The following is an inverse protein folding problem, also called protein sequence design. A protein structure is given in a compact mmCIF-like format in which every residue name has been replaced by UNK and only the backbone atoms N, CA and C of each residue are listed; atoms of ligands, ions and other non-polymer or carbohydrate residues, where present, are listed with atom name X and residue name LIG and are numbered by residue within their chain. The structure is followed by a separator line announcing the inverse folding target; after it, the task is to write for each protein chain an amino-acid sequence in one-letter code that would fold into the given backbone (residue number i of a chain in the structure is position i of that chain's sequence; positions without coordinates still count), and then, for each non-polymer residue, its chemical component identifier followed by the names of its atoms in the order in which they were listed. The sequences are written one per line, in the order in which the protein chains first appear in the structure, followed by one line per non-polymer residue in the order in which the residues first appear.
data_IF_344091029904
#
_entry.id   IF_344091029904
#
_cell.length_a   1.000
_cell.length_b   1.000
_cell.length_c   1.000
_cell.angle_alpha   90.00
_cell.angle_beta   90.00
_cell.angle_gamma   90.00
#
_symmetry.space_group_name_H-M   'P 1'
#
loop_
_entity.id
_entity.type
_entity.pdbx_description
1 polymer ?
#
# COMPACT_ATOMS: atom_id res chain seq x y z
N UNK A 1 13.07 -21.57 8.30
CA UNK A 1 14.32 -21.97 7.81
C UNK A 1 15.13 -22.09 9.02
N UNK A 2 16.68 -22.86 9.44
CA UNK A 2 16.77 -22.61 10.43
C UNK A 2 18.54 -21.67 9.61
N UNK A 3 19.23 -20.70 10.93
CA UNK A 3 20.32 -20.24 10.89
C UNK A 3 21.40 -20.79 10.07
N UNK A 4 21.56 -21.92 10.64
CA UNK A 4 22.32 -22.99 9.69
C UNK A 4 22.04 -23.06 7.98
N UNK A 5 20.70 -23.11 7.33
CA UNK A 5 20.70 -23.22 6.42
C UNK A 5 20.25 -21.96 5.56
N UNK A 6 20.11 -20.79 6.35
CA UNK A 6 20.83 -19.33 5.90
C UNK A 6 22.46 -18.85 5.38
N UNK A 7 23.11 -20.00 6.37
CA UNK A 7 24.43 -19.39 6.34
C UNK A 7 24.85 -20.35 5.53
N UNK A 8 24.60 -21.67 5.01
CA UNK A 8 24.85 -21.98 4.00
C UNK A 8 24.71 -21.80 2.43
N UNK A 9 23.29 -21.30 2.63
CA UNK A 9 22.74 -20.27 1.38
C UNK A 9 23.64 -19.25 1.06
N UNK A 10 24.11 -18.50 2.32
CA UNK A 10 25.26 -17.28 2.09
C UNK A 10 26.31 -17.93 1.19
N UNK A 11 27.24 -19.15 1.74
CA UNK A 11 28.04 -19.54 1.07
C UNK A 11 28.08 -20.43 -0.09
N UNK A 12 26.99 -20.86 -0.61
CA UNK A 12 26.73 -21.56 -1.58
C UNK A 12 26.79 -20.26 -2.88
N UNK A 13 25.82 -19.24 -2.41
CA UNK A 13 26.18 -18.10 -3.48
C UNK A 13 27.19 -16.62 -3.32
N UNK A 14 27.82 -17.44 -2.46
CA UNK A 14 29.19 -16.22 -2.41
C UNK A 14 28.56 -14.81 -1.91
N UNK A 15 27.76 -14.67 -0.63
CA UNK A 15 26.59 -13.39 -0.51
C UNK A 15 28.12 -13.06 0.26
N UNK A 16 28.48 -11.10 -0.02
CA UNK A 16 29.14 -10.61 0.34
C UNK A 16 28.34 -9.73 1.46
N UNK A 17 26.89 -9.23 1.30
CA UNK A 17 26.32 -8.70 1.99
C UNK A 17 24.89 -9.04 2.86
N UNK A 18 24.81 -9.00 3.57
CA UNK A 18 23.66 -8.91 4.31
C UNK A 18 22.42 -7.99 4.58
N UNK A 19 21.40 -7.46 4.03
CA UNK A 19 20.56 -6.37 4.12
C UNK A 19 19.56 -6.62 4.91
N UNK A 20 19.49 -6.22 6.05
CA UNK A 20 18.47 -6.21 7.10
C UNK A 20 17.20 -5.11 6.59
N UNK A 21 15.99 -5.83 6.15
CA UNK A 21 14.81 -4.49 5.61
C UNK A 21 13.70 -4.88 6.74
N UNK A 22 13.66 -3.68 7.03
CA UNK A 22 12.45 -3.58 7.84
C UNK A 22 12.01 -1.90 7.39
N UNK A 23 10.45 -1.89 7.80
CA UNK A 23 9.42 -1.17 7.45
C UNK A 23 8.79 -0.06 8.48
N UNK A 24 8.92 1.44 8.31
CA UNK A 24 9.05 2.06 9.52
C UNK A 24 7.25 2.88 9.63
N UNK A 25 7.03 3.62 10.55
CA UNK A 25 5.25 3.68 10.84
C UNK A 25 4.55 4.10 9.55
N UNK A 26 5.47 5.21 8.72
CA UNK A 26 5.07 5.55 7.73
C UNK A 26 4.88 4.40 6.32
N UNK A 27 5.04 3.38 6.41
CA UNK A 27 5.32 2.21 5.26
C UNK A 27 6.60 2.30 4.70
N UNK A 28 7.80 3.24 4.75
CA UNK A 28 9.07 3.59 4.55
C UNK A 28 10.04 2.24 4.32
N UNK A 29 10.70 1.23 3.40
CA UNK A 29 11.10 0.85 3.54
C UNK A 29 12.94 0.87 4.18
N UNK A 30 12.89 0.81 5.25
CA UNK A 30 14.55 1.06 5.60
C UNK A 30 15.04 -0.03 5.21
N UNK A 31 17.07 0.20 5.57
CA UNK A 31 17.74 -1.02 5.55
C UNK A 31 18.51 -0.66 6.46
N UNK A 32 19.49 -1.63 6.67
CA UNK A 32 20.91 -1.83 7.47
C UNK A 32 21.81 -3.19 6.87
N UNK A 33 22.74 -3.00 6.48
CA UNK A 33 23.58 -3.62 5.41
C UNK A 33 25.08 -4.33 6.21
N UNK A 34 25.22 -5.28 6.27
CA UNK A 34 25.97 -6.05 7.35
C UNK A 34 26.99 -6.48 6.28
N UNK A 35 28.31 -6.93 6.16
CA UNK A 35 29.34 -7.30 5.77
C UNK A 35 28.99 -8.94 5.54
N UNK A 36 29.42 -9.68 4.93
CA UNK A 36 28.53 -11.33 5.50
C UNK A 36 29.49 -12.15 6.18
N UNK A 37 31.11 -11.34 6.31
CA UNK A 37 32.24 -12.07 7.34
C UNK A 37 32.03 -11.98 8.63
N UNK A 38 31.04 -11.29 9.35
CA UNK A 38 30.38 -11.08 10.89
C UNK A 38 28.94 -11.88 10.98
N UNK A 39 28.45 -11.94 10.17
CA UNK A 39 27.12 -12.64 10.36
C UNK A 39 27.06 -13.90 10.43
N UNK A 40 26.81 -14.77 11.89
CA UNK A 40 26.88 -16.01 12.57
C UNK A 40 25.28 -16.50 12.93
N UNK A 41 25.70 -17.55 13.36
CA UNK A 41 24.32 -18.01 14.31
C UNK A 41 23.82 -17.00 15.23
N UNK A 42 23.90 -16.27 15.89
CA UNK A 42 23.72 -15.77 16.99
C UNK A 42 22.99 -14.34 16.25
N UNK A 43 23.78 -14.06 15.45
CA UNK A 43 23.19 -12.50 14.98
C UNK A 43 21.88 -13.04 14.27
N UNK A 44 21.81 -13.94 13.61
CA UNK A 44 20.55 -14.28 12.30
C UNK A 44 19.37 -14.80 13.68
N UNK A 45 20.08 -15.48 15.07
CA UNK A 45 18.62 -16.08 15.99
C UNK A 45 18.63 -14.74 16.85
N UNK A 46 19.30 -14.16 17.29
CA UNK A 46 19.17 -12.43 18.14
C UNK A 46 18.88 -11.49 17.83
N UNK A 47 19.14 -11.23 16.67
CA UNK A 47 18.91 -9.72 15.92
C UNK A 47 20.57 -8.94 16.09
N UNK A 48 20.03 -7.90 15.54
CA UNK A 48 21.66 -6.72 15.43
C UNK A 48 20.74 -5.12 16.20
N UNK A 49 21.53 -4.57 16.78
CA UNK A 49 21.03 -3.73 17.68
C UNK A 49 21.06 -2.68 16.77
N UNK A 50 20.66 -1.62 17.18
CA UNK A 50 19.66 -0.64 16.38
C UNK A 50 19.49 1.09 16.96
N UNK A 51 19.70 2.02 16.68
CA UNK A 51 19.18 3.38 17.48
C UNK A 51 17.04 3.53 16.37
N UNK A 52 16.71 3.14 17.30
CA UNK A 52 15.31 2.81 17.15
C UNK A 52 14.63 4.37 17.31
N UNK A 53 15.50 5.63 18.00
CA UNK A 53 15.03 7.30 18.51
C UNK A 53 15.59 7.78 16.54
N UNK A 54 16.12 7.04 15.44
CA UNK A 54 16.51 8.05 14.79
C UNK A 54 14.78 7.60 13.60
N UNK A 55 14.01 6.56 13.85
CA UNK A 55 12.71 6.07 13.56
C UNK A 55 11.66 7.24 13.85
N UNK A 56 11.31 7.90 12.49
CA UNK A 56 9.99 8.83 13.45
C UNK A 56 8.51 8.12 13.53
N UNK A 57 8.37 8.73 14.79
CA UNK A 57 7.05 7.92 15.90
C UNK A 57 7.10 6.28 16.69
N UNK A 58 8.82 6.26 16.55
CA UNK A 58 8.76 4.98 17.43
C UNK A 58 9.54 5.51 18.81
N UNK A 59 10.76 5.22 19.25
CA UNK A 59 11.51 5.45 20.49
C UNK A 59 12.16 7.02 20.85
N UNK A 60 11.67 7.75 22.33
CA UNK A 60 12.83 8.59 22.24
C UNK A 60 14.21 8.30 22.47
N UNK A 61 15.20 9.35 22.46
CA UNK A 61 16.34 9.22 22.66
C UNK A 61 16.90 8.60 23.59
N UNK A 62 16.13 8.76 24.70
CA UNK A 62 16.78 8.12 26.06
C UNK A 62 16.39 6.33 26.43
N UNK A 63 15.58 5.90 25.02
CA UNK A 63 15.30 4.88 25.08
C UNK A 63 15.84 4.17 23.83
N UNK A 64 16.67 4.43 23.06
CA UNK A 64 16.96 4.36 21.55
C UNK A 64 17.39 2.65 21.25
N UNK A 65 17.72 2.05 22.30
CA UNK A 65 18.02 0.45 21.90
C UNK A 65 17.10 0.06 21.24
N UNK A 66 17.05 -0.99 20.21
CA UNK A 66 16.18 -1.75 19.53
C UNK A 66 17.38 -2.76 18.70
N UNK A 67 16.21 -3.97 18.29
CA UNK A 67 16.41 -5.13 17.87
C UNK A 67 16.15 -5.36 16.58
N UNK A 68 16.69 -4.73 15.60
CA UNK A 68 16.33 -5.77 14.30
C UNK A 68 16.50 -7.17 14.51
N UNK A 69 15.16 -8.27 14.32
CA UNK A 69 15.13 -9.39 14.16
C UNK A 69 14.76 -10.13 12.93
N UNK A 70 15.91 -11.25 12.14
CA UNK A 70 15.48 -11.24 11.04
C UNK A 70 14.62 -12.86 11.29
N UNK A 71 13.77 -12.13 10.08
CA UNK A 71 12.56 -13.43 9.94
C UNK A 71 13.12 -14.59 8.51
N UNK A 72 13.69 -15.64 8.74
CA UNK A 72 14.80 -16.45 7.95
C UNK A 72 13.78 -17.19 6.88
N UNK A 73 12.33 -16.82 6.89
CA UNK A 73 11.53 -17.76 6.40
C UNK A 73 11.25 -16.61 5.29
N UNK A 74 11.81 -15.64 5.16
CA UNK A 74 11.33 -14.19 4.42
C UNK A 74 12.82 -14.05 4.26
N UNK A 75 13.63 -14.37 3.20
CA UNK A 75 15.01 -13.91 2.47
C UNK A 75 14.56 -13.73 0.50
N UNK A 76 15.66 -12.87 0.24
CA UNK A 76 15.45 -12.59 -1.55
C UNK A 76 16.78 -12.46 -1.77
N UNK A 77 17.61 -12.28 -2.67
CA UNK A 77 19.15 -12.10 -3.43
C UNK A 77 18.53 -11.37 -3.77
N UNK A 78 19.11 -10.02 -3.88
CA UNK A 78 18.89 -8.51 -4.18
C UNK A 78 19.52 -8.79 -6.25
N UNK A 79 18.85 -8.40 -6.90
CA UNK A 79 18.91 -8.52 -8.19
C UNK A 79 19.96 -7.26 -8.99
N UNK A 80 19.51 -6.26 -7.67
CA UNK A 80 19.90 -4.80 -8.35
C UNK A 80 21.34 -4.46 -7.64
N UNK A 81 22.01 -5.23 -6.56
CA UNK A 81 23.35 -4.55 -6.34
C UNK A 81 24.25 -5.33 -7.17
N UNK A 82 25.05 -4.53 -7.35
CA UNK A 82 26.77 -5.07 -7.79
C UNK A 82 27.64 -6.27 -7.00
N UNK A 83 27.10 -6.46 -6.10
CA UNK A 83 27.91 -7.23 -5.24
C UNK A 83 26.49 -8.66 -4.44
N UNK A 84 26.78 -9.30 -4.51
CA UNK A 84 26.02 -10.68 -3.72
C UNK A 84 25.42 -10.19 -2.53
N UNK A 85 23.93 -9.76 -2.87
CA UNK A 85 23.61 -9.36 -1.22
C UNK A 85 21.98 -9.93 -0.99
N UNK A 86 22.10 -10.34 -0.01
CA UNK A 86 21.22 -11.41 1.10
C UNK A 86 20.07 -10.08 1.63
N UNK A 87 19.00 -9.96 1.04
CA UNK A 87 17.83 -9.27 1.76
C UNK A 87 17.03 -10.08 2.53
N UNK A 88 17.06 -9.72 4.15
CA UNK A 88 16.07 -10.41 5.13
C UNK A 88 15.13 -9.21 5.78
N UNK A 89 13.74 -9.81 5.49
CA UNK A 89 13.06 -8.79 6.25
C UNK A 89 12.80 -9.29 7.93
N UNK A 90 13.02 -8.15 8.81
CA UNK A 90 12.98 -8.03 9.99
C UNK A 90 11.59 -7.68 10.59
N UNK A 91 11.86 -8.06 12.01
CA UNK A 91 10.65 -7.36 12.83
C UNK A 91 11.59 -7.01 13.87
N UNK A 92 10.60 -6.06 14.83
CA UNK A 92 11.60 -4.98 15.32
C UNK A 92 11.14 -5.62 17.21
N UNK A 93 11.97 -5.93 17.80
CA UNK A 93 12.15 -6.23 19.27
C UNK A 93 12.60 -4.82 19.90
N UNK A 94 11.97 -5.13 21.39
CA UNK A 94 11.96 -4.31 22.37
C UNK A 94 13.28 -4.49 22.89
N UNK A 95 14.41 -3.84 23.15
CA UNK A 95 15.71 -4.36 23.59
C UNK A 95 15.77 -4.89 25.07
N UNK A 96 15.05 -4.31 25.91
CA UNK A 96 14.76 -4.54 27.23
C UNK A 96 13.81 -5.74 27.63
N UNK A 97 12.32 -5.46 27.04
CA UNK A 97 11.33 -6.03 27.50
C UNK A 97 11.81 -7.56 26.72
N UNK A 98 12.69 -7.60 25.26
CA UNK A 98 12.95 -8.42 24.61
C UNK A 98 11.65 -9.41 23.77
N UNK A 99 10.34 -8.77 23.44
CA UNK A 99 9.16 -8.62 23.25
C UNK A 99 9.39 -8.31 21.57
N UNK A 100 8.22 -8.28 20.73
CA UNK A 100 7.96 -7.81 19.81
C UNK A 100 7.65 -6.42 19.68
N UNK A 101 7.91 -5.57 18.89
CA UNK A 101 7.69 -3.47 19.59
C UNK A 101 6.63 -3.67 19.16
N UNK A 102 5.61 -3.01 20.21
CA UNK A 102 4.49 -2.56 19.72
C UNK A 102 4.16 -1.91 18.89
N UNK A 103 4.55 -0.79 18.40
CA UNK A 103 4.86 -0.07 17.22
C UNK A 103 5.38 -0.51 16.10
N UNK A 104 5.93 -1.26 15.42
CA UNK A 104 6.56 -2.62 14.63
C UNK A 104 5.15 -2.60 13.80
N UNK A 105 5.15 -2.44 12.26
CA UNK A 105 4.01 -2.54 11.72
C UNK A 105 3.64 -3.94 10.88
N UNK A 106 4.83 -4.84 11.15
CA UNK A 106 5.20 -6.10 10.92
C UNK A 106 4.78 -7.29 11.65
N UNK A 107 5.05 -6.47 13.02
CA UNK A 107 4.78 -7.55 14.17
C UNK A 107 3.63 -7.26 14.45
N UNK A 108 2.34 -6.49 13.97
CA UNK A 108 1.13 -5.68 13.86
C UNK A 108 0.21 -6.97 13.24
N UNK A 109 0.91 -6.75 11.42
CA UNK A 109 0.74 -7.62 10.71
C UNK A 109 0.09 -9.21 11.22
N UNK A 110 1.83 -9.71 11.77
CA UNK A 110 1.89 -10.80 12.59
C UNK A 110 0.63 -11.47 13.40
N UNK A 111 0.68 -10.19 14.40
CA UNK A 111 -0.90 -10.46 15.23
C UNK A 111 -2.17 -10.26 14.82
N UNK A 112 -2.72 -9.38 13.60
CA UNK A 112 -3.54 -9.77 13.08
C UNK A 112 -3.82 -10.91 12.40
N UNK A 113 -3.12 -11.94 12.17
CA UNK A 113 -3.03 -13.28 11.64
C UNK A 113 -3.16 -14.19 12.84
N UNK A 114 -2.56 -14.00 13.63
CA UNK A 114 -2.62 -14.94 14.76
C UNK A 114 -4.17 -14.93 15.55
N UNK A 115 -4.41 -13.19 15.38
CA UNK A 115 -5.98 -13.57 16.09
C UNK A 115 -7.06 -13.74 14.79
N UNK A 116 -6.84 -13.02 13.88
CA UNK A 116 -7.89 -14.52 12.74
C UNK A 116 -7.99 -16.28 13.35
N UNK A 117 -7.07 -16.48 13.34
CA UNK A 117 -7.19 -18.45 13.64
C UNK A 117 -7.67 -18.43 15.62
N UNK A 118 -7.17 -17.64 16.21
CA UNK A 118 -7.72 -17.61 17.30
C UNK A 118 -9.33 -17.32 17.38
N UNK A 119 -9.87 -16.55 16.36
CA UNK A 119 -11.46 -16.22 16.56
C UNK A 119 -12.26 -17.67 16.10
N UNK A 120 -11.66 -18.45 15.33
CA UNK A 120 -11.73 -19.99 14.87
C UNK A 120 -12.80 -19.53 13.28
N UNK A 121 -13.39 -18.12 12.72
CA UNK A 121 -13.31 -17.89 11.72
C UNK A 121 -12.67 -18.57 10.31
N UNK A 122 -11.28 -18.27 10.52
CA UNK A 122 -10.56 -19.18 9.64
C UNK A 122 -9.01 -19.09 9.83
N UNK A 123 -8.10 -19.48 9.00
CA UNK A 123 -6.69 -19.70 9.41
C UNK A 123 -5.72 -18.82 8.53
N UNK A 124 -6.53 -18.40 7.58
CA UNK A 124 -5.96 -17.61 6.43
C UNK A 124 -6.90 -16.96 5.70
N UNK A 125 -5.95 -15.39 6.01
CA UNK A 125 -6.40 -14.19 5.10
C UNK A 125 -5.89 -14.17 3.51
N UNK A 126 -6.44 -13.82 2.51
CA UNK A 126 -5.66 -13.75 1.35
C UNK A 126 -5.65 -12.48 1.23
N UNK A 127 -4.31 -11.35 0.31
CA UNK A 127 -4.47 -10.08 0.05
C UNK A 127 -4.35 -10.40 -0.67
N UNK A 128 -4.86 -9.55 -2.09
CA UNK A 128 -4.36 -9.44 -3.40
C UNK A 128 -4.24 -7.97 -3.88
N UNK A 129 -3.22 -7.09 -3.44
CA UNK A 129 -3.18 -5.37 -4.19
C UNK A 129 -2.96 -5.31 -5.75
N UNK A 130 -3.38 -4.36 -5.95
CA UNK A 130 -3.33 -3.88 -7.19
C UNK A 130 -2.83 -2.39 -7.11
N UNK A 131 -1.20 -2.67 -7.04
CA UNK A 131 -0.58 -1.08 -6.75
C UNK A 131 -0.03 -0.25 -8.12
N UNK A 132 -1.27 0.64 -8.05
CA UNK A 132 -0.74 1.85 -9.37
C UNK A 132 0.22 2.82 -9.07
N UNK A 133 1.24 3.14 -10.29
CA UNK A 133 2.42 3.86 -9.96
C UNK A 133 2.46 4.83 -11.24
N UNK A 134 3.05 6.07 -10.93
CA UNK A 134 3.40 7.14 -12.12
C UNK A 134 5.21 6.68 -12.55
N UNK A 135 5.57 7.07 -13.60
CA UNK A 135 6.82 7.28 -13.95
C UNK A 135 7.32 8.18 -15.22
N UNK A 136 8.35 9.21 -14.36
CA UNK A 136 8.26 10.25 -14.91
C UNK A 136 9.75 10.28 -15.51
N UNK A 137 9.76 11.19 -16.17
CA UNK A 137 11.53 11.24 -17.06
C UNK A 137 12.26 12.53 -15.85
N UNK A 138 11.25 13.88 -15.37
CA UNK A 138 11.86 14.58 -14.38
C UNK A 138 10.82 14.76 -14.00
N UNK A 139 11.43 15.19 -12.71
CA UNK A 139 10.39 15.66 -10.94
C UNK A 139 11.28 16.83 -10.62
N UNK A 140 11.20 17.86 -10.67
CA UNK A 140 11.27 18.97 -9.77
C UNK A 140 10.40 19.58 -8.42
N UNK A 141 10.81 19.83 -7.43
CA UNK A 141 10.47 20.65 -6.57
C UNK A 141 11.21 21.51 -5.95
N UNK A 142 10.54 22.65 -5.51
CA UNK A 142 11.15 23.48 -4.66
C UNK A 142 9.89 23.84 -3.01
N UNK A 143 10.58 24.34 -2.32
CA UNK A 143 9.88 24.64 -1.11
C UNK A 143 10.30 25.37 -0.03
N UNK A 144 11.10 26.87 -0.55
CA UNK A 144 11.73 27.98 0.02
C UNK A 144 10.53 28.80 0.67
N UNK A 145 11.01 29.52 1.25
CA UNK A 145 10.32 30.61 2.21
C UNK A 145 9.63 31.59 1.19
N UNK A 146 10.01 31.98 -0.18
CA UNK A 146 9.57 32.78 -0.92
C UNK A 146 9.53 31.71 -2.41
N UNK A 147 9.05 30.62 -2.64
CA UNK A 147 9.20 30.10 -3.43
C UNK A 147 8.58 28.50 -3.68
N UNK A 148 7.18 28.31 -3.44
CA UNK A 148 6.69 26.53 -4.00
C UNK A 148 6.43 26.40 -4.97
N UNK A 149 6.99 25.51 -5.64
CA UNK A 149 6.50 24.87 -6.82
C UNK A 149 7.04 23.11 -7.34
N UNK A 150 6.63 22.51 -8.26
CA UNK A 150 7.04 21.55 -9.14
C UNK A 150 6.68 21.66 -10.46
N UNK A 151 7.56 20.35 -10.95
CA UNK A 151 7.20 20.62 -12.26
C UNK A 151 7.59 19.26 -12.80
N UNK A 152 6.79 18.64 -13.68
CA UNK A 152 6.67 16.89 -13.84
C UNK A 152 7.10 17.00 -15.22
N UNK A 153 8.18 16.04 -16.14
CA UNK A 153 7.85 16.21 -17.41
C UNK A 153 7.77 14.40 -17.12
N UNK A 154 7.47 14.03 -18.66
CA UNK A 154 7.19 13.23 -19.67
C UNK A 154 7.05 12.98 -20.90
N UNK A 155 7.88 11.74 -21.68
CA UNK A 155 7.49 12.14 -23.17
C UNK A 155 6.28 11.06 -23.46
N UNK A 156 5.22 10.85 -22.64
CA UNK A 156 3.74 10.75 -22.51
C UNK A 156 3.23 11.58 -22.15
N UNK A 157 3.26 12.72 -21.35
CA UNK A 157 2.36 13.87 -20.98
C UNK A 157 1.98 14.74 -22.34
N UNK A 158 0.45 15.16 -21.89
CA UNK A 158 0.37 15.92 -22.82
C UNK A 158 0.83 17.89 -22.48
N UNK A 159 1.01 17.63 -21.27
CA UNK A 159 2.13 18.99 -21.43
C UNK A 159 3.75 19.08 -21.65
N UNK A 160 3.95 17.93 -21.86
CA UNK A 160 5.44 17.94 -22.61
C UNK A 160 5.83 18.02 -23.85
N UNK A 161 5.44 19.45 -24.53
CA UNK A 161 5.66 19.82 -26.15
C UNK A 161 6.33 20.82 -26.29
N UNK A 162 7.77 21.00 -25.24
CA UNK A 162 8.66 22.20 -25.76
C UNK A 162 10.01 20.90 -25.63
N UNK A 163 9.71 20.37 -24.87
CA UNK A 163 11.18 19.54 -24.02
C UNK A 163 11.67 18.58 -25.85
N UNK A 164 12.94 18.63 -26.06
CA UNK A 164 13.46 17.62 -26.76
C UNK A 164 13.92 16.29 -25.96
N UNK A 165 14.02 15.40 -26.33
CA UNK A 165 14.25 13.88 -25.90
C UNK A 165 15.44 13.19 -26.72
N UNK A 166 16.60 12.55 -26.49
CA UNK A 166 17.78 11.78 -27.44
C UNK A 166 16.74 11.00 -28.18
N UNK A 167 15.62 10.31 -27.96
CA UNK A 167 15.12 9.41 -29.11
C UNK A 167 14.18 10.47 -29.92
N UNK A 168 13.62 11.61 -29.98
CA UNK A 168 12.72 12.79 -30.19
C UNK A 168 11.70 12.29 -29.52
N UNK A 169 10.54 13.42 -29.95
CA UNK A 169 9.04 13.50 -29.95
C UNK A 169 8.16 13.14 -31.02
N UNK A 170 7.66 12.01 -30.90
CA UNK A 170 7.01 11.24 -32.22
C UNK A 170 5.92 11.62 -32.70
N UNK A 171 5.28 12.07 -31.30
CA UNK A 171 3.95 12.63 -31.40
C UNK A 171 2.99 11.49 -31.03
N UNK A 172 3.01 10.27 -30.70
CA UNK A 172 2.61 9.48 -30.14
C UNK A 172 2.36 9.16 -28.73
N UNK A 173 0.99 9.47 -28.21
CA UNK A 173 0.36 9.77 -26.89
C UNK A 173 -0.45 9.59 -26.50
N UNK A 174 -0.85 9.16 -25.08
CA UNK A 174 -2.36 8.82 -24.62
C UNK A 174 -2.52 9.86 -24.13
N UNK A 175 -3.91 10.37 -24.86
CA UNK A 175 -4.18 11.92 -24.46
C UNK A 175 -4.79 11.84 -22.49
N UNK A 176 -5.01 12.45 -22.31
CA UNK A 176 -5.95 12.51 -20.84
C UNK A 176 -6.59 11.86 -20.67
N UNK A 177 -6.71 10.87 -19.82
CA UNK A 177 -7.95 10.08 -19.78
C UNK A 177 -7.78 8.76 -20.83
N UNK A 178 -6.61 8.61 -21.24
CA UNK A 178 -6.67 8.19 -22.78
C UNK A 178 -6.09 6.69 -22.86
N UNK A 179 -5.11 6.29 -21.92
CA UNK A 179 -3.95 5.83 -21.60
C UNK A 179 -4.32 4.22 -21.65
N UNK A 180 -5.34 3.67 -20.96
CA UNK A 180 -6.06 2.63 -21.22
C UNK A 180 -6.21 1.76 -22.11
N UNK A 181 -4.69 0.44 -22.06
CA UNK A 181 -4.42 -0.29 -22.80
C UNK A 181 -4.32 0.09 -24.40
N UNK A 182 -3.44 1.17 -24.56
CA UNK A 182 -2.82 1.30 -26.04
C UNK A 182 -1.97 0.18 -26.61
N UNK A 183 -2.04 0.15 -27.51
CA UNK A 183 -0.70 -0.53 -27.95
C UNK A 183 0.59 -0.23 -28.25
N UNK A 184 2.00 -0.06 -28.44
CA UNK A 184 3.08 0.86 -28.77
C UNK A 184 2.64 1.12 -30.42
N UNK A 185 3.56 2.29 -30.54
CA UNK A 185 3.75 2.99 -30.04
C UNK A 185 3.36 4.27 -28.88
N UNK A 186 2.11 3.89 -29.06
CA UNK A 186 1.49 5.04 -27.87
C UNK A 186 1.76 4.42 -26.55
N UNK A 187 1.63 3.40 -26.59
CA UNK A 187 2.31 3.08 -25.16
C UNK A 187 3.82 2.30 -24.87
N UNK A 188 4.25 3.39 -24.62
CA UNK A 188 5.93 3.94 -24.80
C UNK A 188 6.55 2.84 -23.90
N UNK A 189 5.86 2.42 -22.66
CA UNK A 189 6.69 1.43 -21.68
C UNK A 189 6.64 0.37 -21.91
N UNK A 190 6.05 -0.71 -22.65
CA UNK A 190 6.11 -1.66 -22.38
C UNK A 190 6.95 -2.72 -22.64
N UNK A 191 8.35 -2.18 -22.79
CA UNK A 191 9.30 -2.82 -22.39
C UNK A 191 10.13 -2.91 -20.80
N UNK A 192 9.86 -1.80 -20.42
CA UNK A 192 10.29 -1.25 -19.17
C UNK A 192 8.95 -2.33 -18.23
N UNK A 193 7.84 -2.19 -18.50
CA UNK A 193 7.10 -3.18 -17.52
C UNK A 193 7.35 -4.65 -17.47
N UNK A 194 7.78 -4.66 -19.07
CA UNK A 194 8.44 -6.39 -19.02
C UNK A 194 9.62 -6.30 -18.30
N UNK A 195 10.58 -5.53 -18.13
CA UNK A 195 11.96 -5.83 -16.55
C UNK A 195 11.35 -5.56 -15.51
N UNK A 196 10.32 -4.61 -15.41
CA UNK A 196 9.66 -4.65 -13.65
C UNK A 196 9.15 -6.18 -13.52
N UNK A 197 8.45 -6.98 -14.12
CA UNK A 197 7.99 -8.45 -14.49
C UNK A 197 8.92 -9.45 -13.92
N UNK A 198 10.24 -9.20 -14.67
CA UNK A 198 11.69 -9.85 -14.48
C UNK A 198 11.96 -9.71 -13.40
N UNK A 199 12.21 -7.83 -12.69
CA UNK A 199 12.55 -7.93 -11.44
C UNK A 199 11.66 -8.60 -10.04
N UNK A 200 10.55 -9.01 -10.53
CA UNK A 200 9.57 -8.91 -9.53
C UNK A 200 9.64 -10.82 -9.29
N UNK A 201 9.92 -11.18 -10.59
CA UNK A 201 10.29 -13.11 -10.76
C UNK A 201 11.25 -12.99 -9.74
N UNK A 202 12.52 -12.27 -9.96
CA UNK A 202 13.82 -12.48 -9.35
C UNK A 202 13.97 -12.75 -8.04
N UNK A 203 13.04 -11.36 -7.67
CA UNK A 203 13.03 -11.48 -5.68
C UNK A 203 11.41 -12.14 -5.57
N UNK A 204 11.76 -13.07 -6.25
CA UNK A 204 10.33 -14.41 -5.73
C UNK A 204 9.25 -14.04 -5.91
N UNK A 205 8.54 -12.92 -6.36
CA UNK A 205 6.99 -12.32 -6.55
C UNK A 205 6.59 -13.33 -7.93
N UNK A 206 5.63 -14.24 -7.88
CA UNK A 206 4.56 -14.17 -8.62
C UNK A 206 4.18 -13.58 -9.15
N UNK A 207 4.40 -13.27 -10.67
CA UNK A 207 3.20 -12.46 -10.96
C UNK A 207 2.29 -12.78 -12.46
N UNK A 208 1.29 -12.16 -12.66
CA UNK A 208 0.65 -12.06 -14.02
C UNK A 208 0.93 -11.08 -15.18
N UNK A 209 0.46 -10.34 -14.84
CA UNK A 209 0.28 -9.14 -16.24
C UNK A 209 0.94 -7.63 -15.98
N UNK A 210 0.91 -6.53 -16.88
CA UNK A 210 1.16 -5.41 -16.75
C UNK A 210 0.09 -5.16 -17.97
N UNK A 211 0.10 -3.72 -17.63
CA UNK A 211 -0.65 -2.80 -18.72
C UNK A 211 -0.36 -1.57 -17.96
N UNK A 212 -0.72 -0.81 -19.29
CA UNK A 212 -0.66 0.80 -18.78
C UNK A 212 -1.74 1.11 -18.47
N UNK A 213 -2.16 2.40 -17.58
CA UNK A 213 -3.41 2.96 -16.94
C UNK A 213 -4.27 3.44 -17.80
N UNK A 214 -5.15 4.13 -16.95
CA UNK A 214 -5.83 5.09 -17.66
C UNK A 214 -5.12 6.95 -17.63
N UNK A 215 -4.66 7.48 -16.92
CA UNK A 215 -3.30 8.55 -17.62
C UNK A 215 -2.16 7.88 -17.72
N UNK A 216 -1.68 9.31 -18.43
CA UNK A 216 0.12 9.30 -19.49
C UNK A 216 1.19 8.92 -17.79
N UNK A 217 1.35 7.74 -18.25
CA UNK A 217 2.63 7.90 -17.62
C UNK A 217 2.52 6.53 -16.30
N UNK A 218 1.28 6.38 -16.34
CA UNK A 218 0.67 5.57 -15.08
C UNK A 218 0.82 3.98 -15.55
N UNK A 219 1.18 3.19 -14.66
CA UNK A 219 1.27 1.86 -14.79
C UNK A 219 0.90 0.74 -13.78
N UNK A 220 0.19 0.02 -14.35
CA UNK A 220 0.10 -1.68 -12.99
C UNK A 220 0.75 -2.71 -13.83
N UNK A 221 1.08 -3.64 -12.36
CA UNK A 221 1.52 -4.73 -12.88
C UNK A 221 0.80 -5.90 -11.39
N UNK A 222 0.06 -6.71 -11.93
CA UNK A 222 -0.36 -7.84 -11.24
C UNK A 222 1.13 -9.10 -10.39
N UNK A 223 0.48 -9.13 -9.33
CA UNK A 223 1.25 -10.26 -8.56
C UNK A 223 0.14 -10.90 -8.08
N UNK A 224 -0.06 -12.39 -7.83
CA UNK A 224 -0.54 -13.28 -7.40
C UNK A 224 -0.53 -12.80 -5.88
N UNK A 225 -1.80 -13.42 -5.08
CA UNK A 225 -2.19 -13.06 -3.64
C UNK A 225 -1.62 -14.01 -2.99
N UNK A 226 -1.25 -13.48 -1.44
CA UNK A 226 -0.68 -14.05 -0.41
C UNK A 226 -1.41 -14.30 0.76
N UNK A 227 -0.92 -14.57 1.56
CA UNK A 227 -1.36 -13.90 3.27
C UNK A 227 -0.78 -12.92 3.80
N UNK A 228 -1.62 -12.09 5.06
CA UNK A 228 -1.17 -10.65 4.96
C UNK A 228 -0.10 -10.36 4.74
N UNK A 229 1.45 -10.78 6.27
CA UNK A 229 2.38 -10.85 6.25
C UNK A 229 3.05 -10.82 5.02
N UNK A 230 2.90 -12.41 4.31
CA UNK A 230 3.68 -12.25 2.65
C UNK A 230 3.71 -11.35 1.71
N UNK A 231 2.45 -10.79 1.91
CA UNK A 231 1.75 -9.87 0.97
C UNK A 231 2.64 -8.13 1.19
N UNK A 232 2.29 -8.08 2.15
CA UNK A 232 2.60 -7.07 2.98
C UNK A 232 4.00 -6.83 2.56
N UNK A 233 5.08 -7.96 2.88
CA UNK A 233 6.63 -8.06 2.59
C UNK A 233 6.62 -7.36 0.87
N UNK A 234 5.59 -8.36 -0.13
CA UNK A 234 5.44 -8.40 -1.39
C UNK A 234 5.68 -7.15 -2.57
N UNK A 235 4.53 -6.30 -1.20
CA UNK A 235 4.64 -4.76 -1.51
C UNK A 235 5.38 -4.21 -1.73
N UNK A 236 6.04 -4.33 -0.45
CA UNK A 236 7.68 -3.78 0.01
C UNK A 236 8.49 -4.02 -1.04
N UNK A 237 8.68 -5.08 -1.80
CA UNK A 237 9.81 -5.65 -2.17
C UNK A 237 8.99 -5.46 -4.04
N UNK A 238 7.65 -5.03 -4.13
CA UNK A 238 6.97 -4.43 -5.66
C UNK A 238 7.44 -2.51 -5.71
N UNK A 239 7.85 -2.15 -4.35
CA UNK A 239 8.13 -0.33 -4.90
C UNK A 239 9.57 -0.71 -4.52
N UNK A 240 10.14 -1.58 -4.27
CA UNK A 240 11.74 -1.59 -4.10
C UNK A 240 12.00 -1.78 -6.24
N UNK A 241 11.60 -2.47 -6.54
CA UNK A 241 12.04 -3.24 -8.09
C UNK A 241 11.18 -2.17 -9.06
N UNK A 242 10.35 -1.91 -8.29
CA UNK A 242 9.69 -0.17 -9.58
C UNK A 242 10.33 0.66 -9.68
N UNK A 243 11.06 1.18 -8.03
CA UNK A 243 12.33 2.05 -7.95
C UNK A 243 13.54 1.69 -8.91
N UNK A 244 13.92 0.94 -8.60
CA UNK A 244 15.13 0.19 -8.92
C UNK A 244 15.27 -0.17 -11.03
N UNK A 245 14.24 -0.40 -10.81
CA UNK A 245 14.01 -0.90 -12.63
C UNK A 245 13.72 0.53 -12.89
N UNK A 246 12.77 1.35 -13.30
CA UNK A 246 12.82 3.04 -13.38
C UNK A 246 14.15 3.65 -13.30
N UNK A 247 14.99 3.63 -12.19
CA UNK A 247 16.17 4.20 -12.25
C UNK A 247 17.12 3.48 -13.23
N UNK A 248 17.11 2.94 -12.99
CA UNK A 248 18.05 1.62 -14.54
C UNK A 248 17.86 2.34 -15.89
N UNK A 249 16.71 3.13 -16.38
CA UNK A 249 15.79 3.48 -17.45
C UNK A 249 16.21 4.83 -17.60
N UNK A 250 17.17 5.64 -16.58
CA UNK A 250 16.68 7.07 -16.37
C UNK A 250 15.66 7.84 -16.01
N UNK A 251 14.57 6.93 -15.38
CA UNK A 251 13.55 7.45 -15.18
C UNK A 251 12.90 7.55 -13.54
N UNK A 252 12.09 8.16 -13.20
CA UNK A 252 12.04 8.07 -11.47
C UNK A 252 10.21 7.67 -11.46
N UNK A 253 9.96 6.65 -10.82
CA UNK A 253 8.86 6.18 -10.08
C UNK A 253 8.20 6.95 -8.62
N UNK A 254 6.80 7.33 -8.97
CA UNK A 254 6.16 7.58 -7.45
C UNK A 254 4.94 6.58 -7.68
N UNK A 255 4.04 6.32 -6.25
CA UNK A 255 3.62 5.61 -6.01
C UNK A 255 2.90 7.11 -5.03
N UNK A 256 2.82 8.01 -5.10
CA UNK A 256 2.30 9.13 -4.32
C UNK A 256 0.63 9.08 -5.42
N UNK A 257 -0.35 9.23 -4.74
CA UNK A 257 -2.00 9.05 -5.19
C UNK A 257 -2.03 9.56 -6.30
N UNK A 258 -2.23 11.34 -6.11
CA UNK A 258 -2.16 11.78 -6.92
C UNK A 258 -1.15 13.03 -7.60
N UNK A 259 0.07 12.56 -8.33
CA UNK A 259 0.97 13.60 -8.70
C UNK A 259 0.85 14.44 -9.86
N UNK A 260 -0.24 14.59 -10.51
CA UNK A 260 -0.64 15.13 -11.87
C UNK A 260 -2.17 15.45 -11.48
N UNK A 261 -2.48 16.94 -11.72
CA UNK A 261 -3.61 17.71 -11.61
C UNK A 261 -4.61 17.53 -13.13
N UNK A 262 -5.84 17.18 -13.10
CA UNK A 262 -6.53 17.13 -13.96
C UNK A 262 -6.56 15.52 -14.39
N UNK A 263 -5.63 14.61 -13.81
CA UNK A 263 -5.81 13.33 -14.53
C UNK A 263 -6.01 12.70 -13.72
N UNK A 264 -6.20 10.30 -14.15
CA UNK A 264 -6.28 9.76 -12.81
C UNK A 264 -5.27 9.81 -11.94
N UNK A 265 -5.42 9.05 -10.51
CA UNK A 265 -4.76 9.30 -9.31
C UNK A 265 -4.62 7.40 -9.32
N UNK A 266 -3.29 7.11 -8.25
CA UNK A 266 -3.02 5.66 -8.75
C UNK A 266 -3.65 4.98 -7.22
N UNK A 267 -4.03 3.69 -7.11
CA UNK A 267 -5.05 3.55 -6.27
C UNK A 267 -3.96 2.09 -5.71
N UNK A 268 -4.69 1.22 -4.75
CA UNK A 268 -4.02 0.08 -4.58
C UNK A 268 -5.35 -0.72 -4.37
N UNK A 269 -6.08 -1.17 -5.25
CA UNK A 269 -7.48 -1.66 -5.07
C UNK A 269 -6.75 -3.33 -4.44
N UNK A 270 -7.62 -3.59 -3.06
CA UNK A 270 -7.37 -4.83 -2.46
C UNK A 270 -8.08 -5.74 -2.49
N UNK A 271 -7.79 -6.94 -2.94
CA UNK A 271 -8.71 -7.97 -3.01
C UNK A 271 -8.40 -8.87 -2.24
N UNK A 272 -9.65 -9.21 -0.83
CA UNK A 272 -9.50 -9.77 -0.04
C UNK A 272 -10.59 -11.28 0.21
N UNK A 273 -10.23 -12.26 0.74
CA UNK A 273 -11.11 -13.10 1.01
C UNK A 273 -10.39 -14.07 2.57
N UNK A 274 -10.99 -14.57 3.19
CA UNK A 274 -10.67 -15.67 4.60
C UNK A 274 -10.87 -17.38 3.95
N UNK A 275 -10.54 -17.94 4.47
CA UNK A 275 -9.61 -19.42 4.43
C UNK A 275 -10.37 -20.40 5.21
N UNK A 276 -10.64 -21.24 5.75
CA UNK A 276 -10.50 -22.23 6.91
C UNK A 276 -10.10 -23.47 6.14
N UNK A 277 -8.47 -24.11 6.48
CA UNK A 277 -8.09 -25.16 5.67
C UNK A 277 -7.94 -24.87 3.97
N UNK A 278 -8.94 -25.97 3.41
CA UNK A 278 -9.30 -25.47 1.88
C UNK A 278 -10.12 -24.89 1.44
N UNK A 279 -11.18 -24.42 2.76
CA UNK A 279 -12.59 -23.88 2.51
C UNK A 279 -12.51 -22.33 2.27
N UNK A 280 -13.15 -21.97 1.37
CA UNK A 280 -13.32 -20.60 1.23
C UNK A 280 -14.47 -19.90 2.02
N UNK A 281 -14.12 -19.01 3.00
CA UNK A 281 -15.14 -18.82 3.56
C UNK A 281 -16.08 -17.57 3.56
N UNK A 282 -15.72 -16.99 2.45
CA UNK A 282 -16.13 -16.14 1.55
C UNK A 282 -17.56 -16.47 0.60
N UNK A 283 -17.05 -17.77 0.58
CA UNK A 283 -18.10 -18.46 -0.81
C UNK A 283 -19.91 -18.99 -0.51
N UNK A 284 -20.42 -18.86 -0.72
CA UNK A 284 -22.16 -18.89 -0.35
C UNK A 284 -23.13 -19.00 -1.61
N UNK A 285 -24.17 -18.45 -0.89
CA UNK A 285 -25.49 -18.67 -2.17
C UNK A 285 -26.27 -17.40 -1.95
N UNK A 286 -25.66 -16.14 -1.45
CA UNK A 286 -26.68 -14.87 -1.54
C UNK A 286 -26.01 -13.73 -2.45
N UNK A 287 -26.26 -12.56 -2.08
CA UNK A 287 -25.93 -11.57 -3.37
C UNK A 287 -24.56 -12.00 -4.00
N UNK A 288 -24.22 -11.95 -5.04
CA UNK A 288 -23.12 -12.20 -5.76
C UNK A 288 -22.57 -13.55 -5.48
N UNK A 289 -23.09 -14.59 -4.65
CA UNK A 289 -22.55 -15.80 -4.14
C UNK A 289 -21.72 -15.90 -3.25
N UNK A 290 -21.03 -14.63 -2.68
CA UNK A 290 -21.15 -15.00 -1.35
C UNK A 290 -21.90 -15.58 -0.37
N UNK A 291 -21.01 -15.38 1.01
CA UNK A 291 -21.83 -16.11 2.37
C UNK A 291 -22.08 -15.09 3.10
N UNK A 292 -22.94 -14.83 4.17
CA UNK A 292 -23.55 -13.97 5.51
C UNK A 292 -21.85 -13.45 5.94
N UNK A 293 -20.87 -14.53 6.05
CA UNK A 293 -19.97 -13.99 6.60
C UNK A 293 -18.84 -13.28 5.61
N UNK A 294 -18.97 -13.06 4.38
CA UNK A 294 -18.65 -12.14 4.17
C UNK A 294 -19.63 -11.08 3.65
N UNK A 295 -20.55 -10.76 3.68
CA UNK A 295 -21.46 -9.99 4.02
C UNK A 295 -21.29 -8.77 5.00
N UNK A 296 -21.39 -9.61 5.98
CA UNK A 296 -20.87 -9.41 7.46
C UNK A 296 -19.18 -8.68 7.28
N UNK A 297 -18.45 -9.15 6.87
CA UNK A 297 -17.09 -9.01 6.50
C UNK A 297 -17.52 -7.39 5.77
N UNK A 298 -17.86 -7.33 4.62
CA UNK A 298 -18.00 -6.35 3.54
C UNK A 298 -19.09 -5.30 4.81
N UNK A 299 -19.63 -5.54 5.79
CA UNK A 299 -20.25 -4.79 6.66
C UNK A 299 -19.34 -3.71 7.65
N UNK A 300 -18.69 -4.80 8.09
CA UNK A 300 -17.31 -4.02 8.85
C UNK A 300 -16.51 -2.88 8.34
N UNK A 301 -16.38 -3.18 7.30
CA UNK A 301 -15.03 -2.30 6.13
C UNK A 301 -16.07 -1.28 5.77
N UNK A 302 -17.02 -1.52 5.54
CA UNK A 302 -17.50 -0.04 5.33
C UNK A 302 -17.99 1.08 6.33
N UNK A 303 -18.46 0.14 7.85
CA UNK A 303 -18.50 0.69 9.25
C UNK A 303 -17.30 1.22 9.32
N UNK A 304 -16.50 0.79 9.45
CA UNK A 304 -15.06 1.50 10.05
C UNK A 304 -13.85 2.05 8.71
N UNK A 305 -14.91 2.03 7.45
CA UNK A 305 -13.93 3.03 6.67
C UNK A 305 -13.58 4.37 6.69
N UNK A 306 -13.62 5.18 7.57
CA UNK A 306 -13.08 6.21 7.99
C UNK A 306 -12.10 6.38 8.72
N UNK A 307 -12.05 5.25 10.10
CA UNK A 307 -10.81 4.32 10.56
C UNK A 307 -9.62 4.01 9.72
N UNK A 308 -10.27 3.12 9.13
CA UNK A 308 -9.41 2.54 7.94
C UNK A 308 -8.97 3.46 7.08
N UNK A 309 -9.22 4.64 6.64
CA UNK A 309 -8.57 5.96 5.79
C UNK A 309 -7.23 6.46 6.67
N UNK A 310 -7.02 6.03 7.96
CA UNK A 310 -6.11 7.03 8.17
C UNK A 310 -4.72 5.81 8.08
N UNK A 311 -4.81 4.91 7.56
CA UNK A 311 -3.81 3.53 7.29
C UNK A 311 -3.60 3.77 5.56
N UNK A 312 -5.02 3.10 5.05
CA UNK A 312 -5.08 3.03 3.57
C UNK A 312 -4.92 3.77 2.89
N UNK A 313 -4.73 5.28 3.25
CA UNK A 313 -5.09 6.95 2.82
C UNK A 313 -3.94 7.82 3.80
N UNK A 314 -2.84 7.61 4.21
CA UNK A 314 -1.88 7.60 4.98
C UNK A 314 -1.16 9.27 4.90
N UNK A 315 -1.44 9.98 3.45
CA UNK A 315 -1.12 11.12 3.11
C UNK A 315 -1.78 12.23 3.02
N UNK A 316 -1.54 13.31 2.78
CA UNK A 316 -2.44 14.55 2.67
C UNK A 316 -2.82 14.52 1.09
N UNK A 317 -1.95 13.88 0.06
CA UNK A 317 -2.42 13.77 -1.15
C UNK A 317 -3.27 12.56 -1.67
N UNK A 318 -3.17 11.31 -0.44
CA UNK A 318 -4.57 10.49 -0.92
C UNK A 318 -5.61 11.41 -0.85
N UNK A 319 -6.28 12.24 -0.70
CA UNK A 319 -7.58 13.20 -0.45
C UNK A 319 -7.41 14.08 -1.91
N UNK A 320 -6.52 14.18 -2.53
CA UNK A 320 -6.28 15.01 -4.05
C UNK A 320 -6.88 13.56 -5.21
N UNK A 321 -6.98 12.35 -4.63
CA UNK A 321 -7.07 11.52 -6.09
C UNK A 321 -8.44 11.17 -4.87
N UNK A 322 -9.67 10.73 -3.22
CA UNK A 322 -10.24 10.89 -3.19
C UNK A 322 -11.29 11.86 -3.57
N UNK A 323 -11.39 11.78 -5.09
CA UNK A 323 -12.71 13.05 -5.40
C UNK A 323 -13.34 12.64 -6.18
N UNK A 324 -14.30 12.65 -6.07
CA UNK A 324 -15.48 12.69 -7.78
C UNK A 324 -15.14 12.90 -8.69
N UNK A 325 -15.01 12.12 -10.01
CA UNK A 325 -14.71 12.16 -11.42
C UNK A 325 -13.83 11.77 -11.85
N UNK A 326 -12.96 11.03 -11.20
CA UNK A 326 -11.41 10.44 -11.34
C UNK A 326 -11.26 8.99 -11.56
N UNK A 327 -12.49 8.27 -11.44
CA UNK A 327 -12.41 7.14 -10.97
C UNK A 327 -12.28 6.68 -9.52
N UNK A 328 -12.00 7.37 -8.59
CA UNK A 328 -11.75 7.51 -7.40
C UNK A 328 -13.06 6.63 -6.81
N UNK A 329 -13.57 5.77 -5.81
CA UNK A 329 -14.94 5.44 -5.20
C UNK A 329 -14.60 6.05 -3.90
N UNK A 330 -15.49 6.97 -3.86
CA UNK A 330 -15.78 8.09 -2.50
C UNK A 330 -16.99 7.78 -2.09
N UNK A 331 -17.63 6.78 -2.19
CA UNK A 331 -19.32 6.41 -1.76
C UNK A 331 -18.91 5.26 -0.37
N UNK A 332 -19.58 5.11 -0.06
CA UNK A 332 -19.20 3.81 0.83
C UNK A 332 -20.34 3.35 0.82
N UNK A 333 -20.34 2.35 -0.44
CA UNK A 333 -21.09 1.64 -0.89
C UNK A 333 -20.67 0.05 -1.46
N UNK A 334 -21.09 -1.28 -1.21
CA UNK A 334 -21.07 -2.57 -2.14
C UNK A 334 -22.00 -2.80 -3.03
N UNK A 335 -21.13 -3.23 -4.71
CA UNK A 335 -22.09 -3.81 -5.35
C UNK A 335 -21.31 -5.01 -6.09
N UNK A 336 -21.96 -5.76 -6.83
CA UNK A 336 -21.39 -6.58 -7.95
C UNK A 336 -20.92 -6.31 -9.32
N UNK A 337 -19.77 -6.39 -9.58
CA UNK A 337 -19.19 -5.80 -10.76
C UNK A 337 -18.76 -4.59 -11.07
N UNK A 338 -19.45 -3.62 -10.28
CA UNK A 338 -19.67 -2.16 -10.09
C UNK A 338 -18.56 -1.40 -9.43
N UNK A 339 -17.59 -0.77 -10.68
CA UNK A 339 -16.43 -0.42 -10.27
C UNK A 339 -16.43 0.99 -9.89
N UNK A 340 -17.58 1.87 -9.84
CA UNK A 340 -17.43 2.99 -8.93
C UNK A 340 -18.22 2.46 -7.45
N UNK A 341 -18.42 1.21 -7.15
CA UNK A 341 -18.61 1.46 -5.52
C UNK A 341 -16.78 1.60 -4.36
N UNK A 342 -17.26 1.99 -3.84
CA UNK A 342 -15.83 1.63 -2.80
C UNK A 342 -16.06 0.48 -2.34
N UNK A 343 -16.95 -1.00 -2.05
CA UNK A 343 -15.97 -2.51 -2.07
C UNK A 343 -17.07 -3.12 -3.24
N UNK A 344 -16.22 -3.42 -3.80
CA UNK A 344 -16.94 -4.24 -5.48
C UNK A 344 -16.57 -5.66 -4.94
N UNK A 345 -17.84 -6.47 -5.49
CA UNK A 345 -17.52 -7.82 -5.62
C UNK A 345 -17.72 -8.55 -7.21
N UNK A 346 -15.85 -8.95 -7.32
CA UNK A 346 -15.77 -9.06 -8.66
C UNK A 346 -16.26 -10.69 -9.15
N UNK A 347 -16.88 -10.96 -10.12
CA UNK A 347 -17.37 -11.95 -10.62
C UNK A 347 -16.50 -13.24 -10.64
N UNK A 348 -16.63 -13.92 -10.01
CA UNK A 348 -15.65 -15.36 -10.27
C UNK A 348 -16.66 -16.55 -11.21
N UNK A 349 -15.57 -17.61 -11.76
CA UNK A 349 -15.85 -18.63 -12.75
C UNK A 349 -15.81 -20.29 -11.97
N UNK A 350 -15.29 -19.68 -10.07
CA UNK A 350 -15.54 -20.57 -9.33
C UNK A 350 -15.44 -20.14 -8.08
N UNK A 351 -16.11 -20.95 -7.08
CA UNK A 351 -16.85 -20.78 -5.64
C UNK A 351 -15.32 -20.24 -4.85
N UNK A 352 -13.67 -20.72 -5.54
CA UNK A 352 -12.87 -20.26 -4.73
C UNK A 352 -12.11 -18.96 -5.25
N UNK A 353 -12.92 -18.21 -5.98
CA UNK A 353 -12.34 -16.86 -6.22
C UNK A 353 -13.00 -16.02 -5.34
N UNK A 354 -14.13 -16.56 -4.55
CA UNK A 354 -15.46 -16.07 -3.75
C UNK A 354 -14.03 -14.74 -3.00
N UNK A 355 -13.93 -13.96 -3.26
CA UNK A 355 -13.79 -12.37 -2.95
C UNK A 355 -14.29 -11.11 -2.62
N UNK A 356 -13.95 -9.89 -1.82
CA UNK A 356 -14.18 -8.76 -2.03
C UNK A 356 -13.03 -7.80 -2.64
N UNK A 357 -13.19 -6.80 -2.50
CA UNK A 357 -12.14 -5.51 -3.48
C UNK A 357 -12.60 -4.54 -2.91
N UNK A 358 -11.63 -3.65 -2.00
CA UNK A 358 -11.72 -2.61 -1.44
C UNK A 358 -11.28 -1.62 -2.35
N UNK A 359 -11.91 -0.80 -2.88
CA UNK A 359 -10.80 0.41 -3.48
C UNK A 359 -10.59 1.58 -3.63
N UNK A 360 -10.88 2.06 -2.09
CA UNK A 360 -10.06 3.12 -1.65
C UNK A 360 -9.16 3.30 -1.49
N UNK A 361 -8.43 2.31 -0.94
CA UNK A 361 -6.61 2.28 -0.53
C UNK A 361 -5.46 2.56 -2.05
N UNK A 362 -4.66 3.33 -1.09
CA UNK A 362 -3.70 3.97 -2.05
C UNK A 362 -2.30 3.31 -2.23
N UNK A 363 -1.11 3.30 -2.71
CA UNK A 363 0.33 2.67 -3.00
C UNK A 363 1.36 3.59 -1.89
N UNK A 364 0.41 4.66 -1.09
CA UNK A 364 1.54 5.76 -0.14
C UNK A 364 1.21 4.69 1.23
N UNK A 365 0.27 4.02 1.13
CA UNK A 365 0.13 3.80 2.99
C UNK A 365 0.95 2.76 3.14
N UNK A 366 1.03 2.83 4.55
CA UNK A 366 1.74 1.24 4.97
C UNK A 366 1.11 -0.19 4.58
N UNK A 367 1.61 -1.16 3.67
CA UNK A 367 1.04 -2.25 3.63
C UNK A 367 0.49 -2.75 4.91
N UNK A 368 1.13 -3.25 5.93
CA UNK A 368 1.16 -4.16 6.83
C UNK A 368 -0.01 -3.63 7.79
N UNK A 369 0.13 -2.07 8.11
CA UNK A 369 -1.14 -1.56 8.75
C UNK A 369 -2.51 -1.51 8.00
N UNK A 370 -2.30 -1.32 6.67
CA UNK A 370 -3.43 -1.08 5.67
C UNK A 370 -4.53 -2.37 5.97
N UNK A 371 -3.77 -3.37 5.87
CA UNK A 371 -4.24 -5.22 5.31
C UNK A 371 -4.31 -5.25 6.93
N UNK A 372 -4.37 -5.13 7.92
CA UNK A 372 -4.19 -5.10 9.22
C UNK A 372 -5.43 -4.76 9.50
N UNK A 373 -5.99 -3.16 9.39
CA UNK A 373 -6.90 -2.28 9.78
C UNK A 373 -8.07 -3.17 8.94
N UNK A 374 -7.81 -3.29 7.84
CA UNK A 374 -9.31 -3.83 7.11
C UNK A 374 -9.33 -5.16 7.40
N UNK A 375 -8.46 -6.53 7.90
CA UNK A 375 -9.15 -7.67 8.38
C UNK A 375 -9.74 -7.56 9.84
N UNK A 376 -9.24 -6.74 10.67
CA UNK A 376 -9.40 -6.05 11.90
C UNK A 376 -11.16 -5.52 11.75
N UNK A 377 -11.30 -4.75 10.74
CA UNK A 377 -13.01 -4.27 10.89
C UNK A 377 -13.58 -5.36 9.80
N UNK A 378 -13.07 -6.20 9.31
CA UNK A 378 -13.66 -6.80 8.76
C UNK A 378 -14.37 -8.76 9.52
N UNK A 379 -13.48 -8.36 10.55
CA UNK A 379 -13.23 -9.60 11.80
C UNK A 379 -14.32 -8.95 12.72
N UNK A 380 -14.30 -7.47 13.26
CA UNK A 380 -15.67 -6.68 13.55
C UNK A 380 -16.87 -7.33 12.83
N UNK A 381 -17.21 -7.03 11.85
CA UNK A 381 -18.20 -7.05 10.85
C UNK A 381 -18.96 -8.06 11.48
N UNK A 382 -17.83 -9.49 11.15
CA UNK A 382 -18.22 -11.19 11.41
C UNK A 382 -18.98 -11.25 12.78
N UNK A 383 -18.03 -10.89 13.85
CA UNK A 383 -18.21 -11.09 14.83
C UNK A 383 -19.28 -10.16 15.33
N UNK A 384 -19.65 -9.31 15.40
CA UNK A 384 -21.34 -8.36 15.70
C UNK A 384 -21.82 -8.71 14.33
N UNK A 385 -21.84 -9.17 13.23
CA UNK A 385 -22.88 -9.36 12.31
C UNK A 385 -23.56 -8.45 11.75
N UNK A 386 -22.51 -7.03 11.45
CA UNK A 386 -22.68 -6.17 11.29
C UNK A 386 -23.13 -6.13 9.35
N UNK A 387 -24.64 -5.47 9.27
CA UNK A 387 -25.41 -5.41 8.15
C UNK A 387 -24.55 -4.57 7.30
N UNK A 388 -24.44 -4.68 6.31
CA UNK A 388 -23.71 -3.96 5.01
C UNK A 388 -24.61 -3.11 3.92
N UNK A 389 -26.04 -3.59 4.77
CA UNK A 389 -27.21 -2.73 3.88
C UNK A 389 -27.44 -3.34 2.75
N UNK A 390 -27.99 -2.91 1.98
CA UNK A 390 -28.58 -2.92 0.24
C UNK A 390 -27.48 -2.63 -0.88
N UNK A 391 -27.13 -3.83 -1.29
CA UNK A 391 -25.98 -3.15 -2.74
C UNK A 391 -26.87 -2.31 -3.48
N UNK A 392 -25.67 -1.50 -4.13
CA UNK A 392 -26.05 -0.56 -5.04
C UNK A 392 -25.67 -0.54 -6.10
N UNK A 393 -26.50 -1.41 -7.18
CA UNK A 393 -25.97 -1.50 -8.58
C UNK A 393 -25.89 -0.26 -9.93
N UNK A 394 -26.16 0.86 -9.18
CA UNK A 394 -26.19 1.87 -10.03
C UNK A 394 -24.85 2.36 -10.53
N UNK A 395 -25.07 2.95 -11.73
CA UNK A 395 -23.44 4.26 -11.78
C UNK A 395 -23.77 5.18 -10.82
N UNK A 396 -22.90 5.38 -9.69
CA UNK A 396 -22.70 5.59 -8.86
C UNK A 396 -22.34 7.52 -9.33
N UNK A 397 -21.28 7.73 -10.34
CA UNK A 397 -21.11 8.36 -10.78
C UNK A 397 -22.26 9.09 -11.74
N UNK A 398 -22.90 8.66 -12.36
CA UNK A 398 -24.30 9.45 -12.66
C UNK A 398 -25.21 9.31 -11.53
N UNK A 399 -25.63 9.17 -10.65
CA UNK A 399 -26.50 9.48 -9.38
C UNK A 399 -27.04 10.96 -9.30
N UNK A 400 -28.04 11.27 -9.00
CA UNK A 400 -28.69 12.66 -8.75
C UNK A 400 -27.99 13.19 -7.60
N UNK A 401 -27.47 14.41 -7.26
CA UNK A 401 -27.19 14.55 -5.95
C UNK A 401 -28.27 14.66 -4.75
N UNK A 402 -29.40 14.58 -5.03
CA UNK A 402 -30.16 14.48 -4.16
C UNK A 402 -30.04 12.68 -2.91
N UNK A 403 -29.82 11.79 -4.28
CA UNK A 403 -29.52 10.67 -4.10
C UNK A 403 -28.06 10.16 -3.27
N UNK A 404 -27.04 10.74 -3.61
CA UNK A 404 -25.94 11.02 -3.12
C UNK A 404 -25.47 11.70 -1.69
N UNK A 405 -26.35 12.99 -1.39
CA UNK A 405 -26.21 13.19 -0.02
C UNK A 405 -26.75 12.34 1.27
N UNK A 406 -27.36 11.08 0.63
CA UNK A 406 -27.60 10.33 1.81
C UNK A 406 -26.53 9.05 1.85
N UNK A 407 -25.95 9.33 1.61
CA UNK A 407 -24.12 7.82 1.34
C UNK A 407 -23.71 8.48 1.96
N UNK A 408 -23.09 7.48 3.15
CA UNK A 408 -21.92 8.06 3.50
C UNK A 408 -20.49 7.92 2.67
N UNK A 409 -19.90 8.53 2.97
CA UNK A 409 -18.42 8.58 2.00
C UNK A 409 -17.21 8.32 2.90
N UNK A 410 -16.18 8.24 2.10
CA UNK A 410 -14.99 7.83 2.60
C UNK A 410 -14.56 9.22 3.10
N UNK A 411 -13.27 9.81 3.67
CA UNK A 411 -12.64 11.13 4.55
C UNK A 411 -12.08 12.06 3.32
N UNK A 412 -13.03 12.85 3.08
CA UNK A 412 -12.48 14.25 2.72
C UNK A 412 -11.13 14.78 3.11
N UNK A 413 -10.52 14.24 3.90
CA UNK A 413 -9.11 15.33 4.18
C UNK A 413 -8.15 14.09 5.53
N UNK A 414 -6.37 14.36 5.25
CA UNK A 414 -5.94 13.00 6.46
C UNK A 414 -6.34 13.64 8.05
N UNK A 415 -7.05 14.71 7.61
CA UNK A 415 -7.28 15.33 9.60
C UNK A 415 -8.61 14.24 9.84
N UNK A 416 -9.35 14.49 8.92
CA UNK A 416 -10.41 13.54 8.87
C UNK A 416 -10.23 12.60 9.36
N UNK A 417 -9.35 11.37 8.93
CA UNK A 417 -9.45 10.10 8.60
C UNK A 417 -8.75 10.22 10.46
N UNK A 418 -7.74 10.86 10.97
CA UNK A 418 -6.78 10.80 11.78
C UNK A 418 -8.15 10.62 13.11
N UNK A 419 -8.73 12.11 13.01
CA UNK A 419 -9.91 11.93 14.29
C UNK A 419 -11.21 11.59 13.96
N UNK A 420 -11.16 10.60 13.00
CA UNK A 420 -11.99 9.43 12.84
C UNK A 420 -11.61 8.25 13.25
N UNK A 421 -10.02 7.62 13.22
CA UNK A 421 -9.36 6.88 13.72
C UNK A 421 -9.27 6.74 15.18
N UNK A 422 -8.54 8.04 15.98
CA UNK A 422 -9.62 8.56 17.36
C UNK A 422 -10.25 8.27 18.25
N UNK A 423 -11.34 8.24 17.30
CA UNK A 423 -12.79 8.21 17.80
C UNK A 423 -13.17 6.26 17.81
N UNK A 424 -12.61 6.01 16.20
CA UNK A 424 -13.32 4.21 15.96
C UNK A 424 -11.90 3.20 16.22
N UNK A 425 -11.63 3.21 17.20
CA UNK A 425 -10.26 2.64 17.64
C UNK A 425 -10.33 1.13 17.51
N UNK A 426 -11.41 0.48 18.49
CA UNK A 426 -11.74 -0.49 19.10
C UNK A 426 -11.59 -1.69 18.81
N UNK A 427 -12.15 -1.51 17.29
CA UNK A 427 -12.19 -2.73 16.48
C UNK A 427 -10.84 -3.14 16.27
N UNK A 428 -9.71 -2.52 16.49
CA UNK A 428 -7.93 -2.71 16.03
C UNK A 428 -7.48 -3.52 17.15
N UNK A 429 -7.73 -2.88 18.20
CA UNK A 429 -7.48 -3.62 19.15
C UNK A 429 -7.61 -4.86 19.99
N UNK A 430 -8.72 -5.50 19.06
CA UNK A 430 -9.15 -6.81 19.40
C UNK A 430 -8.08 -7.96 19.57
N UNK A 431 -7.95 -8.74 20.24
CA UNK A 431 -6.74 -9.62 20.68
C UNK A 431 -5.63 -8.62 20.67
N UNK A 432 -5.36 -7.72 20.97
CA UNK A 432 -3.80 -6.95 21.24
C UNK A 432 -3.19 -7.13 19.67
N UNK A 433 -4.25 -6.66 18.75
CA UNK A 433 -3.33 -6.59 17.39
C UNK A 433 -2.76 -5.04 17.43
N UNK A 434 -3.93 -3.84 17.23
CA UNK A 434 -3.10 -2.46 17.58
C UNK A 434 -3.08 -2.07 19.27
N UNK A 435 -2.45 -1.56 20.03
CA UNK A 435 -2.29 -1.18 21.15
C UNK A 435 -2.52 0.76 20.88
N UNK A 436 -3.35 1.58 21.83
CA UNK A 436 -3.71 2.59 22.25
C UNK A 436 -2.00 3.55 22.23
N UNK A 437 -1.01 3.07 22.79
CA UNK A 437 0.31 3.41 22.29
C UNK A 437 0.93 3.67 20.20
N UNK A 438 0.18 2.71 20.13
CA UNK A 438 1.06 2.54 18.42
C UNK A 438 -0.38 3.44 17.55
N UNK A 439 -1.70 3.38 18.08
CA UNK A 439 -2.83 4.41 17.13
C UNK A 439 -1.91 5.80 17.77
N UNK A 440 -1.67 6.32 18.68
CA UNK A 440 -1.49 7.54 19.14
C UNK A 440 -0.50 8.07 18.98
N UNK A 441 0.82 7.54 18.87
CA UNK A 441 1.84 7.56 17.88
C UNK A 441 1.77 7.84 16.39
N UNK A 442 0.91 7.06 15.97
CA UNK A 442 0.64 6.97 14.26
C UNK A 442 -0.13 8.26 14.51
N UNK A 443 -1.31 8.89 15.04
CA UNK A 443 -1.77 9.75 15.30
C UNK A 443 -1.20 11.26 14.66
N UNK A 444 0.07 11.00 16.14
CA UNK A 444 0.57 12.76 16.20
C UNK A 444 1.63 12.45 15.20
N UNK A 445 2.19 11.70 14.49
CA UNK A 445 3.28 11.47 13.27
C UNK A 445 2.65 12.21 12.41
N UNK A 446 1.12 11.78 11.97
CA UNK A 446 0.38 12.27 10.60
C UNK A 446 -0.07 14.12 11.04
N UNK A 447 -0.40 14.11 12.42
CA UNK A 447 -0.82 15.38 12.32
C UNK A 447 0.46 16.48 12.13
N UNK A 448 1.63 15.69 12.20
CA UNK A 448 3.13 16.98 11.86
C UNK A 448 2.79 17.18 10.08
N UNK A 449 2.54 16.27 9.84
CA UNK A 449 2.50 16.10 7.68
C UNK A 449 1.44 16.90 7.58
N UNK A 450 0.23 17.03 7.87
CA UNK A 450 -1.10 18.12 8.41
C UNK A 450 -0.53 19.37 8.38
N UNK A 451 0.15 19.11 9.51
CA UNK A 451 0.56 21.22 9.67
C UNK A 451 1.82 21.60 9.05
N UNK A 452 2.32 20.81 8.29
CA UNK A 452 3.64 21.42 7.28
C UNK A 452 2.76 21.77 5.99
N UNK A 453 1.90 20.89 5.95
CA UNK A 453 1.19 20.98 4.50
C UNK A 453 0.44 22.54 4.82
N UNK A 454 -0.77 22.17 6.01
CA UNK A 454 -1.45 23.43 5.80
C UNK A 454 -1.14 24.98 6.36
N UNK A 455 0.06 24.60 7.05
CA UNK A 455 1.27 26.10 6.75
C UNK A 455 2.10 26.95 5.65
N UNK A 456 2.56 25.73 4.76
CA UNK A 456 2.79 26.26 3.61
C UNK A 456 2.15 26.92 2.66
N UNK A 457 2.09 28.08 2.08
CA UNK A 457 1.30 28.88 1.00
C UNK A 457 1.47 28.11 -0.18
N UNK A 458 0.15 28.23 -1.37
CA UNK A 458 -0.44 27.39 -1.82
C UNK A 458 -0.30 28.38 -3.40
N UNK A 459 -0.22 28.10 -4.68
CA UNK A 459 0.39 29.08 -5.71
C UNK A 459 -1.02 29.29 -6.37
N UNK A 460 -2.02 28.13 -5.18
CA UNK A 460 -3.86 28.34 -5.90
C UNK A 460 -4.01 29.06 -4.82
N UNK A 461 -3.93 29.70 -3.77
CA UNK A 461 -4.34 30.60 -3.07
C UNK A 461 -3.86 32.44 -3.99
N UNK A 462 -2.46 32.09 -4.32
CA UNK A 462 -2.10 33.30 -4.75
C UNK A 462 -3.12 33.61 -6.39
N UNK A 463 -3.62 33.25 -6.80
CA UNK A 463 -4.48 32.87 -7.76
C UNK A 463 -5.73 32.80 -7.82
N UNK A 464 -6.28 32.39 -6.24
CA UNK A 464 -7.83 33.01 -5.72
C UNK A 464 -7.64 34.16 -4.82
N UNK A 465 -7.07 34.67 -4.24
CA UNK A 465 -6.93 36.20 -3.13
C UNK A 465 -6.06 37.06 -2.96
N UNK A 466 -5.15 36.93 -4.17
CA UNK A 466 -3.95 38.26 -4.21
C UNK A 466 -4.67 39.47 -4.60
N UNK A 467 -4.99 39.47 -5.35
CA UNK A 467 -6.49 40.50 -5.67
C UNK A 467 -7.41 40.99 -4.74
N UNK A 468 -8.01 40.28 -3.96
CA UNK A 468 -8.86 40.17 -2.86
C UNK A 468 -9.07 41.21 -1.73
#
# INVERSE_FOLDING_TARGET
MSSSKVLKLMKDKEIEYVDLRFTDPRGKLQHLTMDATIVDESMLNDGVFFDGSSIAGWKAIHESDMILKPDLSRKVIDPFTSHNTLILFCDIVDAVKKNSYERDPRGIAKKAEAYLKSTGIGDKAYFGPEPEFFVFDDVRYKNDMNETSFAIDSNEGPYNTGRKYESGNMGHRPGIKGGYFPVPPVDSAQDMRGEYLKGLRDVGIKVEKHHHEVAPSQHELGMYFRTLVEQADNVQLYKYVVHMVSHSFGKTATFMPKPVKGDNGSGMHTHQSIWKGKTPVFSGNKYAGLSDTALHYIGGILKHAKAINAFSNSTTNSYKRLIPGFEAPVLLVYSARNRSASCRIPIVLNKNGARCEVRFPDGAGNPYLTFSAMLMAGLDGIKNKIDPGKPLDEDLYALPESKVKNIPTVCGSLREAMESLDRDREFLKQGGVFSDDQIDAFIALKFEEIYKLEHTPHPMEFEMYYSG
#
